data_IF_090441060228
#
_entry.id   IF_090441060228
#
_cell.length_a   1.000
_cell.length_b   1.000
_cell.length_c   1.000
_cell.angle_alpha   90.00
_cell.angle_beta   90.00
_cell.angle_gamma   90.00
#
_symmetry.space_group_name_H-M   'P 1'
#
loop_
_entity.id
_entity.type
_entity.pdbx_description
1 polymer ?
#
# COMPACT_ATOMS: atom_id res chain seq x y z
N UNK A 1 -24.38 -13.24 20.22
CA UNK A 1 -23.51 -13.40 18.67
C UNK A 1 -22.48 -12.16 18.56
N UNK A 2 -21.39 -12.35 19.23
CA UNK A 2 -20.52 -11.68 19.09
C UNK A 2 -19.37 -11.21 18.20
N UNK A 3 -19.41 -10.68 17.52
CA UNK A 3 -17.86 -9.46 17.21
C UNK A 3 -17.32 -10.88 15.61
N UNK A 4 -17.49 -10.38 14.55
CA UNK A 4 -17.32 -10.87 13.24
C UNK A 4 -16.66 -9.45 12.86
N UNK A 5 -15.62 -8.77 12.97
CA UNK A 5 -14.88 -7.81 12.17
C UNK A 5 -13.67 -8.21 11.90
N UNK A 6 -13.46 -8.53 10.41
CA UNK A 6 -12.39 -8.01 9.67
C UNK A 6 -11.23 -9.04 10.32
N UNK A 7 -10.29 -9.29 9.37
CA UNK A 7 -9.03 -10.24 9.18
C UNK A 7 -8.21 -10.38 7.74
N UNK A 8 -7.57 -9.39 7.38
CA UNK A 8 -7.34 -9.40 5.96
C UNK A 8 -5.62 -8.91 5.72
N UNK A 9 -5.22 -8.27 7.32
CA UNK A 9 -3.87 -7.97 7.50
C UNK A 9 -3.15 -8.79 8.96
N UNK A 10 -2.69 -10.04 8.19
CA UNK A 10 -2.51 -11.11 9.71
C UNK A 10 -1.74 -11.93 9.31
N UNK A 11 -1.08 -11.93 8.23
CA UNK A 11 0.08 -12.99 8.05
C UNK A 11 1.39 -12.60 8.40
N UNK A 12 1.70 -11.38 8.86
CA UNK A 12 2.81 -10.69 8.59
C UNK A 12 3.40 -10.93 10.17
N UNK A 13 2.40 -10.86 11.23
CA UNK A 13 2.67 -10.51 12.69
C UNK A 13 3.34 -11.91 13.90
N UNK A 14 2.57 -13.33 12.62
CA UNK A 14 2.65 -14.37 13.30
C UNK A 14 4.35 -14.80 13.17
N UNK A 15 5.09 -14.18 12.91
CA UNK A 15 6.63 -14.67 12.42
C UNK A 15 7.20 -13.96 13.99
N UNK A 16 7.21 -12.69 13.91
CA UNK A 16 7.99 -11.71 15.08
C UNK A 16 6.85 -11.73 16.59
N UNK A 17 6.40 -12.56 16.79
CA UNK A 17 6.11 -12.94 17.88
C UNK A 17 6.62 -14.23 18.73
N UNK A 18 7.72 -14.71 18.34
CA UNK A 18 8.73 -16.08 18.74
C UNK A 18 9.76 -14.44 20.02
N UNK A 19 9.65 -13.58 19.38
CA UNK A 19 10.65 -12.60 20.62
C UNK A 19 10.41 -12.01 21.58
N UNK A 20 9.54 -11.94 22.21
CA UNK A 20 9.32 -11.28 23.25
C UNK A 20 8.56 -12.41 24.27
N UNK A 21 8.22 -12.96 25.11
CA UNK A 21 7.45 -14.26 25.58
C UNK A 21 7.79 -15.21 25.94
N UNK A 22 9.22 -15.74 26.29
CA UNK A 22 8.97 -16.94 26.58
C UNK A 22 8.35 -18.10 27.38
N UNK A 23 7.19 -17.91 27.38
CA UNK A 23 6.53 -19.22 28.21
C UNK A 23 7.55 -20.66 27.51
N UNK A 24 8.66 -21.00 29.13
CA UNK A 24 9.61 -22.26 28.98
C UNK A 24 8.54 -23.40 28.71
N UNK A 25 8.18 -24.15 27.93
CA UNK A 25 8.19 -25.33 27.94
C UNK A 25 9.46 -26.11 28.04
N UNK A 26 9.32 -26.54 29.09
CA UNK A 26 10.91 -27.29 28.88
C UNK A 26 10.34 -28.56 28.86
N UNK A 27 11.54 -28.95 28.31
CA UNK A 27 12.80 -30.59 28.42
C UNK A 27 12.34 -31.21 26.59
N UNK A 28 13.79 -31.20 27.02
CA UNK A 28 14.05 -32.80 25.49
C UNK A 28 14.03 -32.63 24.41
N UNK A 29 14.72 -31.13 23.75
CA UNK A 29 15.01 -31.57 22.28
C UNK A 29 15.77 -32.26 21.84
N UNK A 30 15.87 -33.53 21.26
CA UNK A 30 16.14 -34.92 20.30
C UNK A 30 15.18 -35.11 19.63
N UNK A 31 14.19 -35.41 19.84
CA UNK A 31 13.23 -36.08 18.29
C UNK A 31 12.54 -34.48 17.26
N UNK A 32 12.35 -34.54 16.07
CA UNK A 32 12.24 -33.90 15.45
C UNK A 32 10.35 -33.66 15.79
N UNK A 33 9.85 -32.76 16.52
CA UNK A 33 8.27 -32.35 16.69
C UNK A 33 7.66 -32.48 15.41
N UNK A 34 6.86 -33.56 15.10
CA UNK A 34 6.54 -33.79 13.84
C UNK A 34 5.33 -32.69 14.20
N UNK A 35 4.33 -31.88 13.08
CA UNK A 35 3.28 -30.74 13.47
C UNK A 35 2.17 -31.62 13.20
N UNK A 36 1.24 -31.68 14.13
CA UNK A 36 0.04 -32.07 14.32
C UNK A 36 -0.66 -32.20 13.37
N UNK A 37 -1.52 -33.12 11.96
CA UNK A 37 -2.45 -32.65 11.24
C UNK A 37 -3.60 -33.05 12.00
N UNK A 38 -4.14 -31.89 12.36
CA UNK A 38 -5.39 -31.47 12.96
C UNK A 38 -7.04 -32.00 12.11
N UNK A 39 -6.84 -31.29 10.62
CA UNK A 39 -7.87 -31.41 9.62
C UNK A 39 -7.30 -31.66 8.41
N UNK A 40 -8.08 -32.42 7.09
CA UNK A 40 -7.60 -32.95 6.07
C UNK A 40 -8.85 -32.21 5.57
N UNK A 41 -8.97 -31.29 4.27
CA UNK A 41 -9.86 -30.66 3.14
C UNK A 41 -9.17 -31.28 1.89
N UNK A 42 -9.91 -32.13 0.92
CA UNK A 42 -9.66 -32.50 -0.24
C UNK A 42 -8.14 -33.49 0.14
N UNK A 43 -7.07 -32.61 -0.73
CA UNK A 43 -5.71 -32.80 -0.31
C UNK A 43 -4.93 -32.05 0.39
N UNK A 44 -5.79 -31.12 1.12
CA UNK A 44 -5.30 -30.04 1.63
C UNK A 44 -5.26 -30.32 3.62
N UNK A 45 -4.34 -30.26 4.18
CA UNK A 45 -4.20 -30.09 5.93
C UNK A 45 -4.18 -28.96 6.23
N UNK A 46 -5.04 -28.79 7.11
CA UNK A 46 -4.73 -28.12 8.42
C UNK A 46 -3.70 -28.59 9.78
N UNK A 47 -2.51 -27.97 10.00
CA UNK A 47 -1.68 -28.17 10.94
C UNK A 47 -2.08 -27.70 12.43
N UNK A 48 -1.61 -28.23 13.35
CA UNK A 48 -1.87 -27.72 15.01
C UNK A 48 -1.15 -26.47 15.32
N UNK A 49 0.23 -25.86 14.46
CA UNK A 49 0.38 -24.75 14.62
C UNK A 49 -0.22 -23.95 13.40
N UNK A 50 -0.72 -24.35 12.50
CA UNK A 50 -1.60 -23.26 12.21
C UNK A 50 -2.76 -22.70 12.89
N UNK A 51 -3.57 -23.38 14.08
CA UNK A 51 -4.66 -23.02 14.49
C UNK A 51 -3.78 -22.17 15.63
N UNK A 52 -2.99 -22.75 16.64
CA UNK A 52 -1.86 -22.11 17.41
C UNK A 52 -1.60 -20.34 17.01
N UNK A 53 -0.95 -20.47 15.84
CA UNK A 53 -0.04 -19.44 15.26
C UNK A 53 -1.93 -18.46 14.69
N UNK A 54 -2.96 -18.41 14.87
CA UNK A 54 -4.14 -17.90 14.71
C UNK A 54 -4.45 -17.59 16.27
N UNK A 55 -4.81 -18.49 16.89
CA UNK A 55 -4.68 -18.50 18.48
C UNK A 55 -4.06 -17.14 19.16
N UNK A 56 -2.45 -17.25 18.81
CA UNK A 56 -1.36 -16.12 19.47
C UNK A 56 -2.07 -14.92 18.97
N UNK A 57 -2.36 -14.78 17.46
CA UNK A 57 -2.65 -13.67 16.95
C UNK A 57 -4.03 -13.04 17.22
N UNK A 58 -4.96 -13.80 18.20
CA UNK A 58 -6.00 -13.51 18.83
C UNK A 58 -5.83 -13.26 19.97
N UNK A 59 -5.20 -13.55 20.89
CA UNK A 59 -4.94 -13.27 22.46
C UNK A 59 -4.04 -11.70 22.49
N UNK A 60 -3.14 -11.45 21.25
CA UNK A 60 -2.51 -10.34 21.57
C UNK A 60 -3.71 -9.17 20.86
N UNK A 61 -4.32 -9.49 20.36
CA UNK A 61 -5.21 -8.14 19.59
C UNK A 61 -6.28 -8.14 20.76
N UNK A 62 -7.72 -8.87 21.70
CA UNK A 62 -8.42 -8.99 22.14
C UNK A 62 -8.52 -8.69 23.74
N UNK A 63 -7.73 -9.89 23.92
CA UNK A 63 -8.01 -10.73 25.46
C UNK A 63 -8.54 -11.60 25.94
N UNK A 64 -8.71 -12.74 26.63
CA UNK A 64 -9.24 -13.92 26.15
C UNK A 64 -9.96 -15.04 27.11
N UNK A 65 -11.34 -15.11 28.00
CA UNK A 65 -11.55 -16.15 28.65
C UNK A 65 -12.05 -17.43 27.92
N UNK A 66 -11.94 -17.88 26.76
CA UNK A 66 -12.50 -19.29 26.34
C UNK A 66 -11.51 -19.48 25.10
N UNK A 67 -10.49 -20.51 25.88
CA UNK A 67 -9.37 -20.66 24.92
C UNK A 67 -10.04 -22.02 23.79
N UNK A 68 -10.86 -22.95 24.47
CA UNK A 68 -10.74 -23.91 23.49
C UNK A 68 -11.66 -23.67 22.30
N UNK A 69 -12.97 -23.07 22.82
CA UNK A 69 -14.10 -21.90 21.37
C UNK A 69 -13.44 -21.29 20.30
N UNK A 70 -12.26 -20.56 21.35
CA UNK A 70 -11.48 -19.90 20.26
C UNK A 70 -10.82 -20.46 19.25
N UNK A 71 -10.08 -21.73 19.41
CA UNK A 71 -9.76 -22.61 18.68
C UNK A 71 -10.17 -23.17 17.68
N UNK A 72 -11.35 -23.54 18.21
CA UNK A 72 -12.61 -24.14 17.38
C UNK A 72 -12.72 -23.13 16.08
N UNK A 73 -12.81 -21.81 16.73
CA UNK A 73 -13.31 -21.44 15.62
C UNK A 73 -12.38 -20.53 14.49
N UNK A 74 -11.23 -20.78 14.85
CA UNK A 74 -10.30 -20.53 14.10
C UNK A 74 -10.27 -21.69 13.47
N UNK A 75 -10.29 -23.01 13.65
CA UNK A 75 -10.03 -24.09 12.82
C UNK A 75 -11.01 -24.16 11.56
N UNK A 76 -12.52 -23.31 11.89
CA UNK A 76 -13.63 -23.98 11.19
C UNK A 76 -13.18 -22.78 10.07
N UNK A 77 -12.29 -21.29 10.40
CA UNK A 77 -11.88 -20.53 9.60
C UNK A 77 -11.13 -21.00 8.66
N UNK A 78 -10.05 -21.76 8.74
CA UNK A 78 -8.81 -22.16 8.06
C UNK A 78 -9.88 -23.93 7.27
N UNK A 79 -10.82 -24.25 8.07
CA UNK A 79 -11.29 -25.73 6.91
C UNK A 79 -11.98 -24.99 5.56
N UNK A 80 -12.50 -23.64 6.42
CA UNK A 80 -13.48 -22.39 4.81
C UNK A 80 -12.53 -22.34 3.64
N UNK A 81 -11.09 -22.03 4.71
CA UNK A 81 -10.11 -21.49 3.65
C UNK A 81 -9.35 -22.50 2.82
N UNK A 82 -9.12 -23.49 3.45
CA UNK A 82 -8.90 -24.83 2.54
C UNK A 82 -10.13 -25.33 1.72
N UNK A 83 -10.68 -25.24 1.79
CA UNK A 83 -12.42 -25.59 1.03
C UNK A 83 -12.28 -24.58 -0.29
N UNK A 84 -12.04 -23.24 0.09
CA UNK A 84 -11.59 -22.47 -1.11
C UNK A 84 -10.70 -22.92 -1.79
N UNK A 85 -9.45 -22.93 -0.70
CA UNK A 85 -8.28 -23.66 -2.02
C UNK A 85 -8.09 -24.78 -2.99
N UNK A 86 -8.95 -25.84 -2.01
CA UNK A 86 -9.70 -27.08 -3.20
C UNK A 86 -10.36 -26.83 -4.33
N UNK A 87 -11.45 -25.53 -4.01
CA UNK A 87 -12.29 -25.26 -5.09
C UNK A 87 -11.29 -24.46 -6.58
N UNK A 88 -10.73 -24.10 -6.18
CA UNK A 88 -10.05 -23.00 -6.82
C UNK A 88 -8.48 -24.19 -7.25
N UNK A 89 -8.21 -25.17 -7.07
CA UNK A 89 -7.59 -26.32 -7.65
C UNK A 89 -8.18 -26.97 -8.62
N UNK A 90 -9.68 -27.62 -8.34
CA UNK A 90 -10.75 -27.98 -8.84
C UNK A 90 -11.09 -27.68 -10.51
N UNK A 91 -11.34 -26.31 -10.03
CA UNK A 91 -12.01 -25.45 -11.20
C UNK A 91 -10.24 -24.45 -11.38
N UNK A 92 -9.26 -25.30 -11.69
CA UNK A 92 -8.43 -24.45 -12.40
C UNK A 92 -7.78 -22.89 -12.36
N UNK A 93 -8.40 -22.48 -11.80
CA UNK A 93 -8.69 -20.78 -10.77
C UNK A 93 -6.51 -20.50 -10.96
N UNK A 94 -6.49 -19.79 -12.34
CA UNK A 94 -5.16 -19.29 -12.25
C UNK A 94 -4.44 -18.34 -11.16
N UNK A 95 -3.16 -18.57 -10.52
CA UNK A 95 -2.40 -17.61 -10.04
C UNK A 95 -0.61 -18.15 -10.72
N UNK A 96 -0.23 -17.06 -11.21
CA UNK A 96 0.75 -17.15 -11.94
C UNK A 96 1.73 -16.47 -11.29
N UNK A 97 2.53 -17.33 -11.54
CA UNK A 97 4.47 -17.15 -10.69
C UNK A 97 4.79 -16.10 -10.19
N UNK A 98 4.47 -15.21 -11.88
CA UNK A 98 4.96 -13.92 -11.47
C UNK A 98 4.13 -12.88 -10.21
N UNK A 99 3.11 -13.35 -10.26
CA UNK A 99 2.38 -12.52 -9.63
C UNK A 99 2.55 -13.42 -7.58
N UNK A 100 3.42 -14.37 -7.95
CA UNK A 100 3.20 -14.56 -6.39
C UNK A 100 4.64 -14.23 -6.15
N UNK A 101 5.99 -14.29 -7.28
CA UNK A 101 6.56 -13.70 -6.44
C UNK A 101 6.82 -12.46 -6.16
N UNK A 102 5.77 -11.51 -7.38
CA UNK A 102 5.91 -9.85 -6.83
C UNK A 102 5.44 -9.37 -5.14
N UNK A 103 4.60 -10.11 -5.10
CA UNK A 103 3.98 -10.48 -3.68
C UNK A 103 5.20 -10.79 -2.73
N UNK A 104 5.86 -11.96 -3.08
CA UNK A 104 6.92 -12.59 -1.98
C UNK A 104 7.91 -11.17 -1.85
N UNK A 105 8.47 -10.74 -2.94
CA UNK A 105 9.63 -9.94 -3.35
C UNK A 105 9.10 -8.51 -2.30
N UNK A 106 7.88 -8.11 -2.55
CA UNK A 106 7.16 -6.85 -1.41
C UNK A 106 7.56 -7.25 0.54
N UNK A 107 6.99 -8.78 0.86
CA UNK A 107 7.04 -9.06 2.14
C UNK A 107 8.73 -9.20 2.52
N UNK A 108 9.48 -9.63 1.87
CA UNK A 108 11.27 -10.26 1.75
C UNK A 108 11.70 -8.35 2.21
N UNK A 109 11.63 -7.46 1.47
CA UNK A 109 11.95 -6.00 1.45
C UNK A 109 11.63 -5.44 2.45
N UNK A 110 10.08 -5.81 3.15
CA UNK A 110 9.66 -5.63 4.46
C UNK A 110 10.60 -6.00 5.69
N UNK A 111 10.98 -7.13 5.79
CA UNK A 111 11.82 -8.00 6.51
C UNK A 111 12.83 -7.25 6.84
N UNK A 112 13.71 -6.92 5.11
CA UNK A 112 15.09 -6.37 4.78
C UNK A 112 15.25 -4.90 5.60
N UNK A 113 13.97 -4.26 5.32
CA UNK A 113 13.97 -3.40 5.96
C UNK A 113 13.52 -3.08 7.19
N UNK A 114 13.01 -3.98 8.03
CA UNK A 114 12.73 -4.10 9.54
C UNK A 114 13.85 -4.63 10.01
N UNK A 115 14.59 -6.03 9.70
CA UNK A 115 15.98 -6.60 10.49
C UNK A 115 17.18 -6.04 10.23
N UNK A 116 17.59 -5.34 8.56
CA UNK A 116 18.66 -4.56 8.59
C UNK A 116 19.12 -5.64 7.70
N UNK A 117 19.29 -7.23 7.83
CA UNK A 117 20.57 -8.04 7.59
C UNK A 117 19.49 -9.78 7.52
N UNK A 118 20.04 -10.50 6.91
CA UNK A 118 19.47 -11.73 6.67
C UNK A 118 20.12 -12.95 7.79
N UNK A 119 20.78 -12.37 7.92
CA UNK A 119 21.47 -13.33 10.07
C UNK A 119 20.27 -12.33 10.87
N UNK A 120 20.01 -11.41 10.82
CA UNK A 120 19.07 -11.01 11.43
C UNK A 120 17.64 -11.50 11.71
N UNK A 121 17.22 -11.67 10.19
CA UNK A 121 16.35 -11.86 9.68
C UNK A 121 16.07 -13.41 10.28
N UNK A 122 17.33 -14.35 9.85
CA UNK A 122 17.05 -15.72 10.18
C UNK A 122 16.78 -16.05 12.16
N UNK A 123 17.78 -15.44 12.85
CA UNK A 123 17.17 -15.02 14.26
C UNK A 123 16.09 -14.98 14.84
N UNK A 124 15.71 -13.70 14.20
CA UNK A 124 14.01 -13.46 14.54
C UNK A 124 13.19 -14.61 13.63
N UNK A 125 13.12 -15.19 13.18
CA UNK A 125 12.27 -16.17 12.39
C UNK A 125 12.30 -17.37 12.79
N UNK A 126 13.64 -17.86 12.80
CA UNK A 126 13.99 -19.28 12.37
C UNK A 126 14.33 -20.01 10.83
N UNK A 127 14.39 -18.98 9.87
CA UNK A 127 14.56 -19.66 8.46
C UNK A 127 15.70 -18.60 7.94
N UNK A 128 16.51 -19.55 7.66
CA UNK A 128 16.96 -18.78 5.97
C UNK A 128 16.56 -17.87 5.25
N UNK A 129 17.13 -17.04 4.46
CA UNK A 129 16.39 -16.36 3.72
C UNK A 129 15.83 -17.11 2.49
N UNK A 130 16.56 -17.98 2.29
CA UNK A 130 15.83 -18.56 0.96
C UNK A 130 14.32 -19.72 1.49
N UNK A 131 14.53 -20.44 2.62
CA UNK A 131 13.83 -20.99 3.49
C UNK A 131 12.20 -19.78 3.52
N UNK A 132 12.43 -18.97 4.09
CA UNK A 132 11.41 -18.00 4.40
C UNK A 132 10.95 -17.31 2.92
N UNK A 133 11.79 -17.52 1.74
CA UNK A 133 11.18 -17.23 1.00
C UNK A 133 10.13 -18.73 0.20
N UNK A 134 10.43 -19.53 0.40
CA UNK A 134 9.77 -20.76 -0.31
C UNK A 134 8.73 -21.17 0.44
N UNK A 135 8.79 -20.53 2.17
CA UNK A 135 7.56 -20.88 2.66
C UNK A 135 6.68 -20.01 2.23
N UNK A 136 6.99 -18.50 1.97
CA UNK A 136 6.55 -17.51 1.85
C UNK A 136 5.56 -17.71 0.09
N UNK A 137 6.43 -18.14 -0.27
CA UNK A 137 5.76 -18.38 -1.97
C UNK A 137 4.34 -19.62 -1.76
N UNK A 138 4.69 -20.74 -1.27
CA UNK A 138 3.16 -21.77 -0.62
C UNK A 138 2.26 -20.88 -0.05
N UNK A 139 2.97 -20.22 0.99
CA UNK A 139 1.57 -19.64 2.01
C UNK A 139 0.59 -18.41 1.05
N UNK A 140 1.44 -17.58 -0.12
CA UNK A 140 0.72 -16.92 -0.63
C UNK A 140 0.09 -16.94 -1.76
N UNK A 141 0.47 -17.59 -2.20
CA UNK A 141 -0.15 -18.95 -3.39
C UNK A 141 -0.99 -18.98 -2.86
N UNK A 142 -1.11 -20.14 -1.75
CA UNK A 142 -2.64 -20.84 -1.53
C UNK A 142 -3.58 -19.67 -1.02
N UNK A 143 -3.22 -18.73 -0.43
CA UNK A 143 -3.98 -17.52 0.07
C UNK A 143 -4.68 -16.39 -1.36
N UNK A 144 -3.81 -16.25 -2.20
CA UNK A 144 -4.06 -15.27 -3.50
C UNK A 144 -5.45 -16.75 -4.13
N UNK A 145 -5.09 -17.94 -4.37
CA UNK A 145 -6.00 -19.01 -4.80
C UNK A 145 -7.27 -18.63 -4.05
N UNK A 146 -7.39 -18.85 -2.64
CA UNK A 146 -8.25 -18.85 -1.99
C UNK A 146 -9.21 -17.48 -2.06
N UNK A 147 -8.68 -16.49 -1.85
CA UNK A 147 -9.05 -14.99 -2.23
C UNK A 147 -9.52 -14.67 -3.67
N UNK A 148 -8.81 -15.14 -4.86
CA UNK A 148 -9.72 -15.16 -6.07
C UNK A 148 -11.20 -15.93 -5.73
N UNK A 149 -11.07 -17.25 -5.53
CA UNK A 149 -12.21 -17.72 -5.45
C UNK A 149 -13.70 -17.33 -4.61
N UNK A 150 -13.14 -16.60 -3.66
CA UNK A 150 -13.65 -16.09 -2.89
C UNK A 150 -14.19 -14.49 -3.35
N UNK A 151 -13.29 -13.68 -4.10
CA UNK A 151 -13.82 -12.97 -4.89
C UNK A 151 -14.78 -13.57 -5.88
N UNK A 152 -14.82 -14.50 -6.56
CA UNK A 152 -15.75 -14.63 -7.80
C UNK A 152 -16.97 -15.10 -7.24
N UNK A 153 -17.25 -16.38 -6.07
CA UNK A 153 -18.60 -16.06 -5.25
C UNK A 153 -18.99 -15.54 -4.85
N UNK A 154 -18.20 -13.84 -4.51
CA UNK A 154 -18.97 -13.20 -3.97
C UNK A 154 -19.24 -11.45 -4.23
N UNK A 155 -18.83 -11.66 -6.05
CA UNK A 155 -18.53 -10.04 -6.66
C UNK A 155 -19.93 -10.00 -7.20
N UNK A 156 -20.96 -10.92 -7.14
CA UNK A 156 -22.24 -10.48 -6.97
C UNK A 156 -23.16 -9.93 -6.69
N UNK A 157 -22.66 -10.21 -5.32
CA UNK A 157 -23.31 -9.73 -3.64
C UNK A 157 -23.30 -8.17 -3.94
N UNK A 158 -24.89 -7.57 -3.51
CA UNK A 158 -25.11 -6.52 -3.32
C UNK A 158 -25.68 -6.34 -2.75
N UNK A 159 -25.91 -5.43 -1.59
CA UNK A 159 -27.10 -4.96 -0.48
C UNK A 159 -28.31 -4.14 -0.97
N UNK A 160 -29.27 -3.66 -0.72
CA UNK A 160 -29.83 -2.66 -0.61
C UNK A 160 -29.99 -1.53 0.87
N UNK A 161 -30.11 -0.21 0.81
CA UNK A 161 -30.57 0.40 1.77
C UNK A 161 -31.41 -0.18 2.43
N UNK A 162 -32.58 -0.71 2.12
CA UNK A 162 -33.26 -1.27 3.08
C UNK A 162 -32.49 -2.42 3.76
N UNK A 163 -31.64 -3.12 3.08
CA UNK A 163 -30.94 -4.22 4.19
C UNK A 163 -29.84 -3.91 4.86
N UNK A 164 -29.11 -2.91 4.17
CA UNK A 164 -28.28 -1.82 5.57
C UNK A 164 -29.66 -1.53 6.90
N UNK A 165 -30.23 -0.94 6.64
CA UNK A 165 -31.00 -0.57 7.67
C UNK A 165 -31.66 -1.50 8.71
N UNK A 166 -32.05 -2.63 7.70
CA UNK A 166 -32.30 -3.94 8.45
C UNK A 166 -31.20 -4.82 9.44
N UNK A 167 -29.91 -4.78 8.69
CA UNK A 167 -28.53 -5.14 9.65
C UNK A 167 -28.34 -3.97 10.70
N UNK A 168 -28.32 -3.03 10.47
CA UNK A 168 -28.10 -2.15 11.81
C UNK A 168 -29.15 -2.18 12.88
N UNK A 169 -30.80 -2.27 12.57
CA UNK A 169 -31.77 -2.21 13.23
C UNK A 169 -31.47 -4.00 14.39
N UNK A 170 -30.89 -4.58 13.59
CA UNK A 170 -30.47 -6.03 14.69
C UNK A 170 -29.34 -5.80 15.20
N UNK A 171 -28.18 -4.96 14.93
CA UNK A 171 -27.79 -4.97 16.34
C UNK A 171 -27.64 -4.52 17.61
N UNK A 172 -28.02 -5.06 18.88
CA UNK A 172 -28.11 -5.21 19.84
C UNK A 172 -27.39 -3.75 20.32
N UNK A 173 -28.45 -2.74 20.75
CA UNK A 173 -28.34 -1.47 21.84
C UNK A 173 -27.00 -1.17 21.70
N UNK A 174 -26.09 -2.47 22.95
CA UNK A 174 -25.23 -2.21 24.16
C UNK A 174 -24.02 -2.83 22.85
N UNK A 175 -24.50 -3.39 21.60
CA UNK A 175 -23.30 -3.73 20.93
C UNK A 175 -22.92 -2.87 19.55
N UNK A 176 -23.64 -1.43 19.50
CA UNK A 176 -23.48 -0.77 18.41
C UNK A 176 -22.39 -0.24 19.06
N UNK A 177 -21.01 -0.06 18.17
CA UNK A 177 -19.87 0.71 18.35
C UNK A 177 -19.85 2.49 18.52
N UNK A 178 -18.98 2.88 19.51
CA UNK A 178 -18.65 3.84 19.04
C UNK A 178 -17.69 4.34 18.33
N UNK A 179 -18.20 5.38 17.26
CA UNK A 179 -16.96 6.19 16.87
C UNK A 179 -16.57 7.15 17.01
N UNK A 180 -15.08 6.91 17.36
CA UNK A 180 -14.28 8.23 17.50
C UNK A 180 -14.60 9.11 16.87
N UNK A 181 -13.97 10.11 17.64
CA UNK A 181 -14.10 11.39 16.89
C UNK A 181 -13.12 11.80 15.25
N UNK A 182 -13.72 11.82 14.94
CA UNK A 182 -13.57 12.23 13.09
C UNK A 182 -13.10 13.58 12.61
N UNK A 183 -12.07 13.94 11.78
CA UNK A 183 -11.89 15.13 10.75
C UNK A 183 -12.03 14.73 9.61
N UNK A 184 -12.48 15.73 9.14
CA UNK A 184 -12.70 16.30 7.62
C UNK A 184 -11.99 17.22 7.23
N UNK A 185 -10.88 17.77 6.13
CA UNK A 185 -9.93 18.10 5.85
C UNK A 185 -9.54 18.43 4.87
N UNK A 186 -9.18 19.57 3.92
CA UNK A 186 -8.97 20.27 2.60
C UNK A 186 -7.53 21.08 2.66
N UNK A 187 -6.51 20.39 2.03
CA UNK A 187 -5.49 21.01 1.46
C UNK A 187 -5.34 21.84 0.20
N UNK A 188 -4.35 22.60 0.03
CA UNK A 188 -3.77 22.76 -0.68
C UNK A 188 -2.31 23.09 -0.82
N UNK A 189 -1.80 22.56 -1.73
CA UNK A 189 -0.37 22.20 -2.12
C UNK A 189 0.29 22.94 -3.22
N UNK A 190 1.24 23.71 -2.38
CA UNK A 190 1.78 24.23 -3.84
C UNK A 190 3.65 24.21 -4.22
N UNK A 191 3.76 23.25 -4.68
CA UNK A 191 5.05 22.58 -5.93
C UNK A 191 6.31 24.39 -5.37
N UNK A 192 7.45 24.38 -5.04
CA UNK A 192 8.06 25.16 -5.64
C UNK A 192 8.18 25.31 -6.94
N UNK A 193 7.92 26.58 -7.76
CA UNK A 193 8.47 26.57 -8.99
C UNK A 193 9.90 27.06 -9.37
N UNK A 194 10.59 26.22 -10.18
CA UNK A 194 11.88 26.24 -10.63
C UNK A 194 12.19 27.62 -11.14
N UNK A 195 13.26 28.22 -10.46
CA UNK A 195 13.49 29.60 -10.83
C UNK A 195 13.92 29.54 -12.45
N UNK A 196 13.56 30.65 -13.11
CA UNK A 196 14.19 30.73 -15.02
C UNK A 196 15.96 30.51 -14.67
N UNK A 197 16.05 31.75 -13.14
CA UNK A 197 17.87 31.16 -13.64
C UNK A 197 18.54 29.81 -13.31
N UNK A 198 18.05 29.13 -12.53
CA UNK A 198 18.02 27.61 -12.22
C UNK A 198 18.16 26.78 -13.47
N UNK A 199 17.28 27.13 -14.59
CA UNK A 199 16.93 26.81 -15.63
C UNK A 199 18.11 26.60 -17.04
N UNK A 200 17.95 28.24 -16.57
CA UNK A 200 19.57 28.74 -17.67
C UNK A 200 20.84 27.95 -16.98
N UNK A 201 20.77 27.91 -15.92
CA UNK A 201 22.34 27.58 -15.34
C UNK A 201 22.69 26.28 -15.64
N UNK A 202 21.38 25.12 -15.88
CA UNK A 202 21.64 24.17 -16.01
C UNK A 202 21.31 23.64 -17.65
N UNK A 203 21.33 24.89 -18.35
CA UNK A 203 21.25 24.72 -20.00
C UNK A 203 22.80 25.05 -20.29
N UNK A 204 22.90 26.35 -19.84
CA UNK A 204 24.40 26.82 -19.84
C UNK A 204 25.35 25.70 -19.50
N UNK A 205 25.25 24.73 -18.56
CA UNK A 205 26.51 23.48 -17.94
C UNK A 205 26.15 22.78 -19.01
N UNK A 206 25.08 21.98 -19.08
CA UNK A 206 25.06 21.18 -20.28
C UNK A 206 25.71 21.59 -21.72
N UNK A 207 25.28 22.63 -22.17
CA UNK A 207 26.02 23.31 -23.09
C UNK A 207 27.74 23.14 -23.37
N UNK A 208 27.93 23.63 -21.80
CA UNK A 208 29.78 23.51 -21.67
C UNK A 208 30.18 22.12 -21.94
N UNK A 209 29.06 21.05 -21.39
CA UNK A 209 29.64 19.77 -20.95
C UNK A 209 29.26 19.10 -22.76
N UNK A 210 28.53 19.45 -23.84
CA UNK A 210 28.28 19.23 -24.90
C UNK A 210 29.46 19.94 -26.13
N UNK A 211 29.91 21.22 -25.38
CA UNK A 211 31.00 21.58 -26.31
C UNK A 211 32.71 20.52 -25.94
N UNK A 212 32.75 20.34 -24.75
CA UNK A 212 34.07 19.39 -24.89
C UNK A 212 33.78 18.40 -25.42
N UNK A 213 32.76 17.71 -24.90
CA UNK A 213 32.08 16.33 -25.88
C UNK A 213 32.38 16.84 -27.51
N UNK A 214 31.65 17.44 -27.68
CA UNK A 214 32.59 18.00 -29.52
C UNK A 214 33.94 18.61 -29.65
N UNK A 215 34.84 18.70 -28.46
CA UNK A 215 36.22 19.02 -28.73
C UNK A 215 36.81 17.75 -28.84
N UNK A 216 36.44 16.90 -28.52
CA UNK A 216 36.79 15.26 -27.74
C UNK A 216 36.84 14.68 -26.54
N UNK A 217 36.40 15.55 -25.40
CA UNK A 217 36.08 14.66 -24.33
C UNK A 217 35.02 13.16 -24.44
N UNK A 218 35.54 12.37 -23.85
CA UNK A 218 34.49 11.31 -23.55
C UNK A 218 33.97 11.33 -23.15
N UNK A 219 32.54 11.04 -23.51
CA UNK A 219 30.54 11.14 -23.33
C UNK A 219 30.86 10.58 -22.06
N UNK A 220 31.47 9.47 -21.82
CA UNK A 220 30.92 8.36 -20.90
C UNK A 220 31.89 8.73 -19.38
N UNK A 221 32.80 9.44 -19.67
CA UNK A 221 34.02 10.32 -18.36
C UNK A 221 32.78 10.92 -17.86
N UNK A 222 32.54 12.15 -18.76
CA UNK A 222 31.71 13.40 -18.53
C UNK A 222 30.61 13.04 -17.81
N UNK A 223 28.97 11.87 -18.28
CA UNK A 223 28.18 11.10 -17.89
C UNK A 223 28.40 10.69 -16.12
N UNK A 224 29.88 9.82 -15.81
CA UNK A 224 29.55 9.20 -14.57
C UNK A 224 30.09 10.37 -13.71
N UNK A 225 30.47 11.47 -14.24
CA UNK A 225 31.29 12.87 -13.28
C UNK A 225 29.91 13.95 -12.79
N UNK A 226 29.37 14.04 -13.93
CA UNK A 226 28.38 14.94 -13.81
C UNK A 226 26.66 14.23 -14.25
N UNK A 227 26.41 13.28 -14.63
CA UNK A 227 25.37 12.85 -14.78
C UNK A 227 24.30 12.37 -13.36
N UNK A 228 23.13 12.94 -13.14
CA UNK A 228 22.39 12.74 -11.74
C UNK A 228 21.14 11.56 -12.08
N UNK A 229 21.60 10.74 -13.12
CA UNK A 229 20.94 9.63 -13.30
C UNK A 229 21.43 8.59 -12.60
N UNK A 230 20.53 7.92 -11.52
CA UNK A 230 21.29 6.39 -10.43
C UNK A 230 21.49 5.35 -11.56
N UNK A 231 20.31 5.09 -12.72
CA UNK A 231 20.64 3.98 -13.46
C UNK A 231 21.58 4.17 -14.56
N UNK A 232 22.30 5.09 -14.81
CA UNK A 232 23.05 4.92 -15.99
C UNK A 232 24.09 5.58 -15.82
N UNK A 233 24.73 6.81 -14.83
CA UNK A 233 25.72 7.54 -14.11
C UNK A 233 26.95 6.78 -14.16
N UNK A 234 26.88 5.51 -13.82
CA UNK A 234 27.45 4.11 -13.01
C UNK A 234 28.22 4.05 -14.69
N UNK A 235 27.41 3.67 -15.72
CA UNK A 235 27.80 2.87 -16.66
C UNK A 235 28.27 4.25 -18.09
N UNK A 236 28.26 5.48 -17.55
CA UNK A 236 28.32 6.18 -18.33
C UNK A 236 27.79 6.71 -19.15
N UNK A 237 26.61 6.97 -18.55
CA UNK A 237 25.56 7.12 -19.17
C UNK A 237 24.91 6.30 -20.37
N UNK A 238 24.95 5.61 -19.93
CA UNK A 238 24.65 4.17 -21.28
C UNK A 238 23.28 3.38 -20.98
N UNK A 239 22.22 3.59 -21.52
CA UNK A 239 20.64 3.39 -21.47
C UNK A 239 20.34 2.07 -22.84
N UNK A 240 21.85 1.28 -23.04
CA UNK A 240 21.31 -0.12 -24.09
C UNK A 240 20.23 0.74 -25.09
N UNK A 241 19.88 -0.88 -25.57
CA UNK A 241 19.00 -0.64 -26.82
C UNK A 241 17.38 -0.40 -26.81
N UNK A 242 16.53 0.61 -27.11
CA UNK A 242 15.55 0.96 -26.59
C UNK A 242 14.67 0.74 -27.96
N UNK A 243 13.31 0.98 -28.39
CA UNK A 243 12.94 0.95 -29.67
C UNK A 243 11.83 2.21 -28.94
N UNK A 244 11.12 2.80 -30.38
CA UNK A 244 10.12 3.55 -29.78
C UNK A 244 9.06 3.31 -29.06
N UNK A 245 8.55 4.19 -28.11
CA UNK A 245 7.23 4.33 -27.09
C UNK A 245 8.25 3.53 -26.03
N UNK A 246 9.54 3.45 -25.67
CA UNK A 246 9.91 3.32 -23.85
C UNK A 246 10.76 4.23 -23.36
N UNK A 247 10.48 5.41 -24.01
CA UNK A 247 11.01 6.50 -23.76
C UNK A 247 10.08 7.53 -23.23
N UNK A 248 10.49 8.64 -22.86
CA UNK A 248 9.12 10.09 -22.88
C UNK A 248 9.34 10.35 -24.10
N UNK A 249 8.17 11.40 -24.47
CA UNK A 249 7.99 11.57 -25.90
C UNK A 249 9.38 12.54 -26.41
N UNK A 250 9.90 13.60 -25.48
CA UNK A 250 11.12 14.56 -25.96
C UNK A 250 11.96 14.01 -26.03
N UNK A 251 12.69 12.87 -25.18
CA UNK A 251 13.80 12.43 -25.11
C UNK A 251 13.82 11.04 -26.33
N UNK A 252 13.02 10.71 -26.80
CA UNK A 252 12.69 9.50 -28.09
C UNK A 252 12.97 10.71 -29.53
N UNK A 253 12.11 11.53 -29.44
CA UNK A 253 12.05 12.43 -30.46
C UNK A 253 13.26 13.16 -30.84
N UNK A 254 14.45 13.07 -29.51
CA UNK A 254 15.82 13.95 -29.75
C UNK A 254 16.57 12.73 -30.16
N UNK A 255 16.49 11.65 -29.33
CA UNK A 255 17.30 10.45 -29.85
C UNK A 255 17.23 9.93 -31.04
N UNK A 256 16.24 9.80 -31.73
CA UNK A 256 16.04 9.03 -32.98
C UNK A 256 16.23 9.96 -34.06
N UNK A 257 15.99 11.37 -33.98
CA UNK A 257 17.05 11.86 -34.79
C UNK A 257 18.28 12.29 -35.23
N UNK A 258 19.35 11.48 -34.24
CA UNK A 258 20.68 11.75 -34.28
C UNK A 258 21.10 10.15 -35.23
N UNK A 259 22.51 10.74 -35.88
CA UNK A 259 23.33 9.52 -36.38
C UNK A 259 24.55 9.40 -35.45
N UNK A 260 25.14 7.97 -35.66
CA UNK A 260 25.88 7.29 -34.40
C UNK A 260 27.30 8.19 -34.27
N UNK A 261 27.29 8.58 -32.97
CA UNK A 261 28.40 9.41 -33.01
C UNK A 261 27.74 10.72 -32.54
N UNK A 262 26.52 11.68 -32.99
CA UNK A 262 26.04 12.53 -32.85
C UNK A 262 25.43 12.95 -31.71
N UNK A 263 25.65 14.34 -30.64
CA UNK A 263 25.61 14.92 -29.61
C UNK A 263 24.32 15.75 -29.93
N UNK A 264 23.01 15.48 -29.39
CA UNK A 264 22.00 15.94 -29.28
C UNK A 264 21.97 17.90 -28.74
N UNK A 265 21.67 18.73 -29.06
CA UNK A 265 21.30 19.81 -28.30
C UNK A 265 20.86 19.98 -26.78
N UNK A 266 20.73 20.61 -25.89
CA UNK A 266 20.06 20.39 -24.57
C UNK A 266 18.21 20.13 -24.67
N UNK A 267 17.51 18.90 -24.52
CA UNK A 267 16.79 18.85 -24.62
C UNK A 267 16.00 18.94 -23.07
N UNK A 268 14.87 19.45 -22.68
CA UNK A 268 14.05 19.41 -21.97
C UNK A 268 13.09 18.08 -21.47
N UNK A 269 12.86 17.15 -20.63
CA UNK A 269 11.75 16.37 -20.15
C UNK A 269 11.32 16.61 -18.78
N UNK A 270 10.20 16.06 -18.44
CA UNK A 270 9.45 16.01 -16.93
C UNK A 270 10.92 15.45 -16.01
N UNK A 271 11.39 15.10 -16.13
CA UNK A 271 12.81 14.62 -15.81
C UNK A 271 14.00 15.63 -15.36
N UNK A 272 13.92 16.68 -16.11
CA UNK A 272 15.42 17.35 -15.74
C UNK A 272 15.51 17.83 -17.62
N UNK A 273 16.63 18.18 -17.71
CA UNK A 273 17.38 18.43 -18.83
C UNK A 273 18.30 17.62 -19.25
N UNK A 274 19.19 17.25 -20.61
CA UNK A 274 19.56 16.29 -21.01
C UNK A 274 20.49 16.82 -22.57
N UNK A 275 21.47 15.94 -22.35
CA UNK A 275 22.05 15.74 -23.67
C UNK A 275 22.42 14.42 -23.75
N UNK A 276 22.10 14.05 -25.44
CA UNK A 276 21.90 12.20 -25.98
C UNK A 276 22.96 12.52 -26.91
N UNK A 277 23.75 11.16 -26.49
CA UNK A 277 24.58 10.80 -27.73
C UNK A 277 23.89 9.67 -28.24
N UNK A 278 23.87 9.40 -29.57
CA UNK A 278 23.65 8.09 -30.21
C UNK A 278 24.77 7.74 -30.33
N UNK A 279 24.84 5.78 -29.75
CA UNK A 279 26.20 5.65 -29.98
C UNK A 279 26.08 4.52 -31.12
N UNK A 280 24.60 3.75 -31.35
CA UNK A 280 24.72 2.75 -32.43
C UNK A 280 22.67 2.68 -32.77
N UNK A 281 23.00 2.33 -34.11
CA UNK A 281 21.51 2.30 -34.53
C UNK A 281 21.05 0.53 -35.22
N UNK A 282 20.62 -0.24 -34.88
CA UNK A 282 20.22 -1.51 -35.21
C UNK A 282 18.65 -1.69 -35.87
N UNK A 283 18.51 -1.29 -37.01
CA UNK A 283 16.87 -1.28 -37.20
C UNK A 283 15.96 -0.22 -36.83
N UNK A 284 15.14 -0.94 -35.72
CA UNK A 284 14.46 0.25 -34.94
C UNK A 284 14.70 0.17 -33.69
N UNK A 285 15.96 -0.39 -33.23
CA UNK A 285 16.40 -0.20 -32.10
C UNK A 285 18.05 0.72 -31.48
N UNK A 286 17.66 1.55 -31.25
CA UNK A 286 18.66 2.40 -30.86
C UNK A 286 19.39 2.38 -29.07
N UNK A 287 20.83 2.73 -29.32
CA UNK A 287 22.02 2.65 -28.22
C UNK A 287 22.27 3.75 -28.11
N UNK A 288 22.44 4.53 -26.70
CA UNK A 288 22.50 5.81 -26.56
C UNK A 288 22.90 5.99 -25.30
N UNK A 289 23.80 7.22 -24.98
CA UNK A 289 24.32 7.70 -23.67
C UNK A 289 23.39 8.87 -23.61
N UNK A 290 23.12 9.45 -22.15
CA UNK A 290 22.99 10.54 -21.78
C UNK A 290 23.35 11.02 -20.76
N UNK A 291 23.35 12.32 -20.02
CA UNK A 291 23.40 12.85 -19.32
C UNK A 291 22.30 13.80 -18.30
N UNK A 292 22.11 13.59 -17.22
CA UNK A 292 20.59 14.14 -16.97
C UNK A 292 21.36 15.11 -16.15
N UNK A 293 20.93 16.47 -16.03
CA UNK A 293 20.99 17.11 -14.91
C UNK A 293 19.16 17.63 -14.54
N UNK A 294 19.34 17.00 -13.23
CA UNK A 294 17.73 17.76 -12.30
C UNK A 294 17.97 19.14 -11.67
N UNK A 295 16.40 20.19 -12.29
CA UNK A 295 16.89 21.39 -11.40
C UNK A 295 16.72 21.24 -10.12
N UNK A 296 17.62 22.03 -9.80
CA UNK A 296 17.57 22.13 -7.84
C UNK A 296 16.55 22.93 -7.36
N UNK A 297 15.61 22.78 -6.40
CA UNK A 297 14.44 23.84 -5.92
C UNK A 297 15.50 24.37 -5.13
N UNK A 298 15.57 25.66 -5.04
CA UNK A 298 16.53 26.62 -4.11
C UNK A 298 15.68 27.28 -3.05
N UNK A 299 16.11 27.31 -1.73
CA UNK A 299 15.88 28.18 -0.65
C UNK A 299 14.32 29.14 -0.97
N UNK A 300 14.93 29.73 -1.98
CA UNK A 300 14.30 31.18 -2.36
C UNK A 300 13.27 30.74 -3.08
N UNK A 301 13.11 29.48 -3.95
CA UNK A 301 11.56 29.10 -4.42
C UNK A 301 10.87 28.50 -3.51
N UNK A 302 11.26 28.36 -2.27
CA UNK A 302 10.90 26.81 -1.20
C UNK A 302 10.03 28.36 -0.87
N UNK A 303 10.78 29.73 -0.10
CA UNK A 303 10.21 30.91 0.35
C UNK A 303 8.64 31.33 -0.43
N UNK A 304 8.91 31.59 -1.46
CA UNK A 304 8.37 32.18 -2.45
C UNK A 304 6.97 30.78 -2.36
N UNK A 305 6.86 30.11 -2.42
CA UNK A 305 5.84 29.11 -2.27
C UNK A 305 4.96 29.41 -0.91
N UNK A 306 5.63 29.23 -0.17
CA UNK A 306 5.73 29.47 1.36
C UNK A 306 4.68 30.89 1.46
N UNK A 307 5.77 31.48 1.28
CA UNK A 307 4.62 33.24 0.83
C UNK A 307 3.39 33.26 0.18
N UNK A 308 3.35 32.64 -0.91
CA UNK A 308 2.24 32.78 -2.19
C UNK A 308 1.08 32.06 -1.25
N UNK A 309 1.76 31.24 -0.69
CA UNK A 309 0.23 30.43 0.42
C UNK A 309 -0.16 31.12 1.65
N UNK A 310 0.20 31.16 2.39
CA UNK A 310 0.43 32.13 3.55
C UNK A 310 -0.65 33.60 2.98
N UNK A 311 -0.28 33.90 2.25
CA UNK A 311 -1.27 35.25 1.34
C UNK A 311 -2.78 34.50 0.91
N UNK A 312 -2.76 33.34 0.08
CA UNK A 312 -4.19 32.77 0.05
C UNK A 312 -4.57 32.25 1.19
N UNK A 313 -4.42 31.82 2.18
CA UNK A 313 -4.43 31.59 3.34
C UNK A 313 -5.21 32.69 4.01
N UNK A 314 -4.55 34.04 3.79
CA UNK A 314 -4.67 35.46 4.51
C UNK A 314 -6.01 36.08 3.64
N UNK A 315 -6.46 35.66 1.99
CA UNK A 315 -7.71 36.18 1.15
C UNK A 315 -8.50 35.33 1.89
N UNK A 316 -8.46 34.00 2.26
CA UNK A 316 -9.68 33.20 2.50
C UNK A 316 -9.98 33.15 4.15
N UNK A 317 -9.01 34.00 4.59
CA UNK A 317 -9.37 34.27 6.26
C UNK A 317 -10.35 35.74 6.10
N UNK A 318 -10.22 36.42 5.07
CA UNK A 318 -10.93 37.99 5.06
C UNK A 318 -11.99 37.06 4.74
N UNK A 319 -12.46 36.06 3.96
CA UNK A 319 -13.45 35.52 3.16
C UNK A 319 -13.87 36.01 2.10
N UNK A 320 -12.67 36.73 1.12
CA UNK A 320 -12.27 37.06 -0.05
C UNK A 320 -12.37 35.67 -1.32
N UNK A 321 -12.37 34.69 -0.44
CA UNK A 321 -12.05 33.77 -1.57
C UNK A 321 -12.20 32.15 -0.72
N UNK A 322 -13.11 31.79 -1.13
CA UNK A 322 -13.25 30.45 -0.17
C UNK A 322 -12.00 29.44 -0.78
N UNK A 323 -12.17 28.47 0.67
CA UNK A 323 -11.05 27.17 0.40
C UNK A 323 -11.11 25.86 -1.07
N UNK A 324 -12.30 25.93 -1.45
CA UNK A 324 -12.56 25.34 -2.71
C UNK A 324 -12.15 25.83 -4.17
N UNK A 325 -12.76 27.32 -4.04
CA UNK A 325 -12.00 27.98 -5.36
C UNK A 325 -10.29 28.46 -5.15
N UNK A 326 -9.87 28.49 -3.81
CA UNK A 326 -8.27 28.66 -4.15
C UNK A 326 -7.59 27.22 -4.44
N UNK A 327 -8.34 25.99 -3.95
CA UNK A 327 -7.26 25.03 -4.17
C UNK A 327 -7.75 24.64 -5.71
N UNK A 328 -8.95 24.81 -6.78
CA UNK A 328 -8.74 25.15 -7.81
C UNK A 328 -8.18 25.77 -8.48
N UNK A 329 -7.70 26.79 -8.57
CA UNK A 329 -6.99 27.85 -8.50
C UNK A 329 -5.73 27.77 -8.32
N UNK A 330 -5.04 27.35 -7.28
CA UNK A 330 -3.65 26.96 -7.05
C UNK A 330 -2.99 26.37 -6.60
N UNK A 331 -3.80 25.00 -6.13
CA UNK A 331 -3.36 24.06 -6.08
C UNK A 331 -2.39 22.91 -7.04
N UNK A 332 -1.37 22.49 -6.38
CA UNK A 332 -1.06 21.35 -7.40
C UNK A 332 -1.22 19.81 -7.29
N UNK A 333 -2.16 19.66 -6.45
CA UNK A 333 -2.41 18.57 -6.15
C UNK A 333 -3.74 17.62 -7.35
N UNK A 334 -3.90 16.89 -7.12
CA UNK A 334 -4.71 16.30 -8.25
C UNK A 334 -6.20 16.74 -7.32
N UNK A 335 -6.27 16.48 -5.97
CA UNK A 335 -7.86 16.88 -5.24
C UNK A 335 -7.98 18.31 -5.43
N UNK A 336 -7.56 18.90 -6.53
CA UNK A 336 -7.67 20.51 -6.57
C UNK A 336 -9.51 20.41 -6.84
N UNK A 337 -9.86 19.37 -7.89
CA UNK A 337 -11.28 19.60 -8.86
C UNK A 337 -12.11 19.04 -7.67
N UNK A 338 -11.63 18.72 -6.90
CA UNK A 338 -12.40 18.11 -5.34
C UNK A 338 -12.82 19.27 -4.34
N UNK A 339 -12.42 20.59 -4.58
CA UNK A 339 -12.36 21.87 -3.42
C UNK A 339 -11.06 21.56 -2.24
N UNK A 340 -10.03 20.60 -3.02
CA UNK A 340 -8.62 20.17 -2.07
C UNK A 340 -9.03 19.18 -0.94
N UNK A 341 -10.57 18.58 -0.80
CA UNK A 341 -10.35 17.52 0.00
C UNK A 341 -9.99 16.40 0.24
N UNK A 342 -9.99 16.04 0.98
CA UNK A 342 -8.22 15.03 1.63
C UNK A 342 -9.00 13.57 1.50
N UNK A 343 -8.33 12.63 0.68
CA UNK A 343 -9.15 11.12 1.12
C UNK A 343 -8.17 10.59 1.47
N UNK A 344 -8.71 9.61 3.25
CA UNK A 344 -7.62 8.57 3.07
C UNK A 344 -7.09 7.75 2.58
N UNK A 345 -6.20 7.46 2.47
CA UNK A 345 -5.25 6.60 1.96
C UNK A 345 -5.47 4.82 1.54
N UNK A 346 -6.08 4.22 2.68
CA UNK A 346 -5.94 3.32 2.55
C UNK A 346 -7.71 2.67 3.20
N UNK A 347 -8.52 3.61 2.87
CA UNK A 347 -10.12 3.74 3.27
C UNK A 347 -10.55 4.25 2.15
N UNK A 348 -10.17 5.37 1.35
CA UNK A 348 -10.59 6.00 0.34
C UNK A 348 -12.24 6.91 0.68
N UNK A 349 -12.15 6.97 2.45
CA UNK A 349 -13.05 7.66 3.27
C UNK A 349 -12.49 9.50 3.31
N UNK A 350 -13.27 10.31 3.56
CA UNK A 350 -12.71 11.47 3.85
C UNK A 350 -12.56 11.84 5.32
N UNK A 351 -12.50 10.90 6.37
CA UNK A 351 -12.58 11.14 7.47
C UNK A 351 -11.21 10.19 7.83
N UNK A 352 -10.79 11.47 9.10
CA UNK A 352 -9.82 11.09 9.63
C UNK A 352 -9.66 11.02 11.45
N UNK A 353 -8.93 10.14 11.97
CA UNK A 353 -8.99 10.55 13.33
C UNK A 353 -7.95 10.80 13.62
N UNK A 354 -7.64 11.94 15.03
CA UNK A 354 -7.06 12.88 15.32
C UNK A 354 -5.26 12.64 14.97
N UNK A 355 -5.25 10.85 15.56
CA UNK A 355 -3.78 10.57 15.48
C UNK A 355 -3.45 10.35 13.94
N UNK A 356 -3.90 9.86 13.29
CA UNK A 356 -3.77 9.73 12.05
C UNK A 356 -3.28 11.18 11.26
N UNK A 357 -3.95 12.03 11.39
CA UNK A 357 -3.56 13.60 11.03
C UNK A 357 -2.26 14.06 11.97
N UNK A 358 -1.98 13.74 13.28
CA UNK A 358 -0.75 13.58 13.70
C UNK A 358 0.70 13.58 12.88
N UNK A 359 0.19 12.11 12.24
CA UNK A 359 1.38 11.60 11.85
C UNK A 359 1.52 11.85 10.18
N UNK A 360 0.23 12.18 9.47
CA UNK A 360 0.07 12.98 7.86
C UNK A 360 0.52 13.95 7.96
N UNK A 361 0.05 15.15 8.46
CA UNK A 361 0.37 16.61 8.91
C UNK A 361 1.12 16.89 10.37
N UNK A 362 2.35 16.59 10.26
CA UNK A 362 3.02 16.92 11.57
C UNK A 362 2.83 18.76 11.57
N UNK A 363 2.92 18.99 12.78
CA UNK A 363 2.87 20.85 13.28
C UNK A 363 1.55 21.55 13.03
N UNK A 364 0.91 20.51 12.51
CA UNK A 364 -1.17 21.34 12.40
C UNK A 364 -1.83 21.23 13.99
N UNK A 365 -1.80 21.79 14.81
CA UNK A 365 -2.90 21.80 15.76
C UNK A 365 -4.33 21.60 15.81
N UNK A 366 -4.38 20.63 14.78
CA UNK A 366 -6.07 20.07 14.52
C UNK A 366 -6.98 19.78 15.77
N UNK A 367 -6.79 19.47 17.16
CA UNK A 367 -7.36 19.37 18.18
C UNK A 367 -7.73 20.61 18.76
N UNK A 368 -7.26 22.09 18.21
CA UNK A 368 -7.61 23.18 18.78
C UNK A 368 -8.14 23.66 17.57
N UNK A 369 -7.92 23.50 16.46
CA UNK A 369 -8.87 24.23 15.32
C UNK A 369 -10.77 23.67 15.19
N UNK A 370 -11.38 25.00 14.78
CA UNK A 370 -12.45 25.01 14.06
C UNK A 370 -12.81 24.51 12.82
N UNK A 371 -14.02 24.48 12.51
CA UNK A 371 -14.35 24.18 11.49
C UNK A 371 -14.34 25.22 10.49
N UNK A 372 -13.72 25.49 9.26
CA UNK A 372 -13.29 26.82 8.50
C UNK A 372 -12.35 27.35 8.93
N UNK A 373 -11.41 26.66 10.09
CA UNK A 373 -10.02 27.28 10.53
C UNK A 373 -8.83 26.88 9.27
N UNK A 374 -7.95 27.62 9.04
CA UNK A 374 -6.67 27.20 8.44
C UNK A 374 -5.43 27.58 8.88
N UNK A 375 -4.82 26.67 8.83
CA UNK A 375 -3.26 26.51 8.97
C UNK A 375 -2.48 27.47 8.32
N UNK A 376 -1.04 27.86 9.19
CA UNK A 376 -0.26 28.36 8.26
C UNK A 376 0.46 27.31 7.30
N UNK A 377 0.95 28.18 6.22
CA UNK A 377 2.04 27.65 5.20
C UNK A 377 2.98 26.38 6.17
N UNK A 378 3.04 25.16 6.09
CA UNK A 378 3.52 23.74 6.45
C UNK A 378 4.55 23.03 5.37
N UNK A 379 5.82 22.91 5.38
CA UNK A 379 6.49 21.93 4.73
C UNK A 379 5.58 20.68 5.02
N UNK A 380 6.24 20.05 3.31
CA UNK A 380 6.12 18.65 3.57
C UNK A 380 7.04 18.09 2.68
N UNK A 381 6.43 16.95 2.33
CA UNK A 381 7.32 16.18 0.67
C UNK A 381 6.38 15.64 0.32
N UNK A 382 6.07 15.69 -1.43
CA UNK A 382 5.15 15.11 -2.20
C UNK A 382 5.49 13.54 -2.51
N UNK A 383 4.61 12.88 -2.90
CA UNK A 383 4.68 11.67 -3.50
C UNK A 383 6.17 10.95 -4.41
N UNK A 384 6.78 12.10 -4.87
CA UNK A 384 8.16 12.30 -5.47
C UNK A 384 9.16 12.46 -4.60
N UNK A 385 9.07 12.60 -3.42
CA UNK A 385 9.60 13.08 -2.56
C UNK A 385 10.38 14.61 -2.38
N UNK A 386 9.61 15.61 -3.12
CA UNK A 386 10.23 16.94 -3.48
C UNK A 386 9.62 17.25 -2.18
N UNK A 387 10.45 18.77 -1.92
CA UNK A 387 10.25 19.53 -1.10
C UNK A 387 9.09 20.19 -1.69
N UNK A 388 7.79 20.76 -0.57
CA UNK A 388 6.49 21.50 -1.25
C UNK A 388 6.15 22.35 0.47
N UNK A 389 5.30 22.99 -0.02
CA UNK A 389 4.63 23.23 1.50
C UNK A 389 3.04 23.63 1.14
N UNK A 390 2.40 23.36 1.88
CA UNK A 390 0.94 23.22 1.70
C UNK A 390 -0.17 24.41 3.39
N UNK A 391 -1.18 24.92 2.80
CA UNK A 391 -2.02 24.95 4.10
C UNK A 391 -3.26 23.95 4.12
N UNK A 392 -4.05 23.67 4.90
CA UNK A 392 -4.78 22.87 5.43
C UNK A 392 -6.37 23.65 6.15
N UNK A 393 -7.30 23.50 5.68
CA UNK A 393 -8.89 23.47 6.49
C UNK A 393 -9.23 22.42 6.86
N UNK A 394 -9.55 22.87 8.49
CA UNK A 394 -10.62 22.17 9.23
C UNK A 394 -12.16 21.42 8.51
N UNK A 395 -12.66 21.05 7.67
CA UNK A 395 -13.78 20.97 7.10
C UNK A 395 -14.65 21.19 7.95
N UNK A 396 -14.95 19.97 9.09
CA UNK A 396 -15.75 19.28 9.67
C UNK A 396 -15.23 18.32 10.54
N UNK A 397 -15.68 18.61 11.58
CA UNK A 397 -15.22 17.65 13.39
C UNK A 397 -16.34 16.78 13.58
N UNK A 398 -16.69 15.58 13.72
CA UNK A 398 -17.28 15.16 13.86
C UNK A 398 -17.26 14.35 15.39
N UNK A 399 -17.75 14.87 16.03
CA UNK A 399 -17.80 14.39 17.99
C UNK A 399 -17.80 12.88 17.89
N UNK A 400 -17.21 12.54 19.02
CA UNK A 400 -17.03 10.78 19.20
C UNK A 400 -18.94 10.69 19.40
N UNK A 401 -19.30 9.45 18.74
CA UNK A 401 -20.81 8.96 18.61
C UNK A 401 -20.92 7.59 18.58
N UNK A 402 -22.28 7.43 19.42
CA UNK A 402 -22.62 6.05 19.00
C UNK A 402 -23.22 6.02 17.25
N UNK A 403 -22.38 5.03 16.58
CA UNK A 403 -22.54 4.63 14.92
C UNK A 403 -24.00 4.77 14.82
N UNK A 404 -24.49 5.36 14.04
CA UNK A 404 -25.57 5.89 13.47
C UNK A 404 -25.93 5.58 11.62
N UNK A 405 -27.23 5.41 11.26
CA UNK A 405 -27.23 5.63 9.64
C UNK A 405 -27.17 7.05 9.26
N UNK A 406 -27.30 7.99 9.76
CA UNK A 406 -27.49 9.39 9.50
C UNK A 406 -25.33 9.74 9.13
N UNK A 407 -24.87 9.20 9.87
CA UNK A 407 -23.33 9.79 10.13
C UNK A 407 -22.57 8.93 9.45
N UNK A 408 -22.81 7.66 9.66
CA UNK A 408 -21.82 6.50 9.19
C UNK A 408 -22.75 5.55 8.36
N UNK A 409 -23.63 5.96 7.43
CA UNK A 409 -23.65 4.74 6.58
C UNK A 409 -22.89 4.17 6.19
N UNK A 410 -22.01 4.25 5.08
CA UNK A 410 -21.04 4.22 4.67
C UNK A 410 -19.92 2.84 5.42
N UNK A 411 -19.68 3.37 6.43
CA UNK A 411 -19.48 2.20 7.19
C UNK A 411 -20.33 1.07 7.67
N UNK A 412 -21.74 1.40 7.83
CA UNK A 412 -22.55 0.59 8.16
C UNK A 412 -22.38 -0.48 6.81
N UNK A 413 -23.03 0.51 5.68
CA UNK A 413 -23.59 -0.28 4.85
C UNK A 413 -21.93 -1.16 4.37
N UNK A 414 -20.95 -1.44 4.22
CA UNK A 414 -19.09 -1.78 4.07
C UNK A 414 -19.76 -2.87 5.01
N UNK A 415 -19.88 -2.80 6.32
CA UNK A 415 -20.26 -4.09 7.13
C UNK A 415 -21.40 -4.80 6.97
N UNK A 416 -22.27 -4.52 6.73
CA UNK A 416 -23.60 -5.43 6.09
C UNK A 416 -23.42 -6.18 5.00
N UNK A 417 -22.44 -5.40 3.48
CA UNK A 417 -22.26 -5.86 2.90
C UNK A 417 -20.61 -7.15 2.92
N UNK A 418 -20.32 -6.70 3.81
CA UNK A 418 -18.97 -7.98 4.36
C UNK A 418 -19.75 -9.45 5.16
N UNK A 419 -20.70 -8.55 5.86
CA UNK A 419 -21.58 -9.77 6.50
C UNK A 419 -22.77 -11.05 5.41
N UNK A 420 -23.12 -10.02 4.40
CA UNK A 420 -23.45 -10.46 3.16
C UNK A 420 -22.68 -11.15 2.28
N UNK A 421 -21.50 -10.87 2.21
CA UNK A 421 -20.41 -11.68 1.61
C UNK A 421 -20.00 -13.28 2.29
N UNK A 422 -19.77 -12.65 3.35
CA UNK A 422 -20.11 -13.96 4.34
C UNK A 422 -21.02 -14.81 4.42
N UNK A 423 -21.75 -14.47 4.68
CA UNK A 423 -23.11 -15.75 4.70
C UNK A 423 -23.11 -16.53 3.35
N UNK A 424 -22.78 -15.55 2.34
CA UNK A 424 -22.82 -16.51 0.71
C UNK A 424 -21.99 -17.34 0.80
N UNK A 425 -20.74 -17.19 1.71
CA UNK A 425 -19.39 -18.31 1.55
C UNK A 425 -19.74 -19.16 2.61
N UNK A 426 -20.64 -19.07 3.93
CA UNK A 426 -21.14 -20.15 4.47
C UNK A 426 -22.46 -20.84 3.56
N UNK A 427 -23.16 -20.27 3.32
CA UNK A 427 -23.87 -21.34 2.30
C UNK A 427 -23.41 -21.80 1.19
N UNK A 428 -22.30 -21.78 0.40
CA UNK A 428 -21.48 -22.43 -0.78
C UNK A 428 -21.16 -23.41 0.42
N UNK A 429 -20.16 -22.57 1.56
CA UNK A 429 -19.61 -24.14 2.09
C UNK A 429 -20.57 -25.18 2.78
N UNK A 430 -21.51 -24.85 3.07
CA UNK A 430 -22.65 -25.67 3.77
C UNK A 430 -22.59 -26.89 2.22
N UNK A 431 -23.03 -26.31 1.43
CA UNK A 431 -23.23 -27.08 0.15
C UNK A 431 -22.12 -28.07 -0.32
N UNK A 432 -20.52 -27.82 -0.32
CA UNK A 432 -19.52 -27.68 -1.01
C UNK A 432 -18.89 -29.18 0.44
N UNK A 433 -18.95 -29.08 1.76
CA UNK A 433 -18.57 -30.09 2.60
C UNK A 433 -19.34 -31.54 2.00
N UNK A 434 -20.48 -31.45 1.50
CA UNK A 434 -21.20 -32.48 1.18
C UNK A 434 -20.69 -33.56 0.11
N UNK A 435 -19.57 -32.91 -0.95
CA UNK A 435 -18.68 -33.87 -1.91
C UNK A 435 -17.48 -33.47 -1.78
N UNK A 436 -17.04 -33.43 -0.64
CA UNK A 436 -15.57 -32.99 -0.09
C UNK A 436 -15.28 -33.81 0.77
N UNK A 437 -13.98 -34.77 0.42
CA UNK A 437 -13.30 -35.36 1.76
C UNK A 437 -12.97 -34.59 3.15
N UNK A 438 -13.51 -34.65 4.17
CA UNK A 438 -12.93 -34.00 5.27
C UNK A 438 -12.99 -34.58 6.33
N UNK A 439 -12.01 -34.53 6.83
CA UNK A 439 -11.34 -35.30 8.32
C UNK A 439 -10.80 -34.70 9.19
N UNK A 440 -11.68 -34.71 10.35
CA UNK A 440 -11.26 -33.47 11.44
C UNK A 440 -10.71 -34.73 12.54
N UNK A 441 -9.71 -34.28 13.21
CA UNK A 441 -8.97 -34.98 14.58
C UNK A 441 -9.90 -34.89 15.90
N UNK A 442 -9.81 -36.23 16.47
CA UNK A 442 -10.87 -36.58 17.53
C UNK A 442 -10.52 -35.19 18.60
N UNK A 443 -9.61 -34.43 18.77
CA UNK A 443 -9.92 -33.72 19.53
C UNK A 443 -10.39 -32.58 19.40
N UNK A 444 -11.04 -31.82 18.57
CA UNK A 444 -11.45 -31.34 17.43
C UNK A 444 -13.14 -31.33 17.16
N UNK A 445 -13.90 -32.47 17.30
CA UNK A 445 -14.79 -33.19 17.21
C UNK A 445 -16.22 -32.43 18.22
N UNK A 446 -15.72 -32.11 19.21
CA UNK A 446 -16.65 -31.59 20.72
C UNK A 446 -16.87 -29.66 20.18
N UNK A 447 -16.09 -29.41 19.13
CA UNK A 447 -16.05 -28.03 18.58
C UNK A 447 -17.06 -27.63 18.36
N UNK A 448 -18.20 -25.96 19.03
CA UNK A 448 -19.30 -26.20 18.19
C UNK A 448 -19.27 -25.22 16.87
N UNK A 449 -18.87 -25.86 16.32
CA UNK A 449 -19.05 -25.58 14.50
C UNK A 449 -20.00 -24.81 13.93
N UNK A 450 -20.15 -23.23 13.25
CA UNK A 450 -21.66 -23.20 12.78
C UNK A 450 -21.59 -23.80 11.38
N UNK A 451 -20.87 -24.73 10.67
CA UNK A 451 -21.37 -25.62 9.87
C UNK A 451 -20.99 -27.25 9.89
N UNK A 452 -22.13 -28.13 9.56
CA UNK A 452 -21.74 -29.63 10.08
C UNK A 452 -20.14 -29.89 8.69
N UNK A 453 -19.50 -30.01 9.47
CA UNK A 453 -18.12 -30.65 9.20
C UNK A 453 -17.92 -32.22 8.56
N UNK A 454 -18.59 -32.80 9.99
CA UNK A 454 -18.53 -34.37 9.48
C UNK A 454 -19.71 -34.86 10.13
N UNK A 455 -20.31 -35.75 9.18
CA UNK A 455 -20.88 -36.56 9.72
C UNK A 455 -21.25 -37.48 10.99
#
# INVERSE_FOLDING_TARGET
MKRIIISSILLVACLAAKAQGGVALGQNHNEPVVDKVVAVVGKNIVKLSDIENGYVSLRIKQGYDNAFQNRCNILEGLLINKLLVHKGEVDSVEVTDEEVKTNVQYYLDMYETQYGSHEAIRQATGYTFDELKDLMSKMLRERMLAERVRHQLTSTVKITPQEVTEFFNKIDKDSIPYIEETYEIAEICRKPMISENERERIKLELNQLRERILKGDRFSTLATLYSEDPGSASKGGELGFFTRGKMVSEFEAAAFALKPGEVSPVIETQYGFHIIQLVERRGNAINCRHILMMPKVSQEDLLRSRILLDSIAGEIRLGRLSFAQAASNFSDNANKIDGGKVTHPSSGAYQFTLEELKQLYPGIPFATMNAGDISNATAMKTDENRDAYRIVTLIRRNPRHLANLKDDYDRIYNAALETAKQEKIFDWAAKTIKNTYIKIDNDYRDCDFKLKWVE
#
